data_IF_175388797587
#
_entry.id   IF_175388797587
#
_cell.length_a   1.000
_cell.length_b   1.000
_cell.length_c   1.000
_cell.angle_alpha   90.00
_cell.angle_beta   90.00
_cell.angle_gamma   90.00
#
_symmetry.space_group_name_H-M   'P 1'
#
loop_
_entity.id
_entity.type
_entity.pdbx_description
1 polymer ?
#
# COMPACT_ATOMS: atom_id res chain seq x y z
N UNK A 1 -13.19 -22.30 -4.66
CA UNK A 1 -12.04 -20.97 -3.32
C UNK A 1 -12.44 -20.15 -4.11
N UNK A 2 -11.57 -18.99 -3.10
CA UNK A 2 -11.74 -17.45 -3.65
C UNK A 2 -10.91 -17.54 -4.58
N UNK A 3 -10.70 -18.49 -5.78
CA UNK A 3 -10.96 -18.46 -7.12
C UNK A 3 -10.41 -17.12 -8.27
N UNK A 4 -9.40 -17.24 -8.36
CA UNK A 4 -9.11 -16.26 -9.71
C UNK A 4 -9.25 -14.83 -10.19
N UNK A 5 -10.98 -15.17 -10.38
CA UNK A 5 -11.85 -13.77 -10.88
C UNK A 5 -11.43 -12.72 -9.42
N UNK A 6 -11.65 -12.93 -8.06
CA UNK A 6 -11.23 -12.01 -7.05
C UNK A 6 -9.56 -11.35 -6.96
N UNK A 7 -9.00 -12.30 -7.65
CA UNK A 7 -7.15 -12.03 -7.76
C UNK A 7 -7.14 -11.07 -8.79
N UNK A 8 -7.82 -11.18 -10.03
CA UNK A 8 -7.61 -10.45 -11.15
C UNK A 8 -8.03 -9.09 -10.96
N UNK A 9 -9.20 -9.24 -9.65
CA UNK A 9 -9.81 -7.75 -9.98
C UNK A 9 -8.70 -7.21 -9.25
N UNK A 10 -8.36 -7.65 -7.65
CA UNK A 10 -7.39 -6.90 -6.81
C UNK A 10 -5.76 -6.30 -7.94
N UNK A 11 -5.81 -7.36 -8.83
CA UNK A 11 -4.46 -7.05 -9.55
C UNK A 11 -4.77 -5.56 -10.56
N UNK A 12 -5.86 -5.63 -11.45
CA UNK A 12 -6.32 -4.71 -12.00
C UNK A 12 -6.46 -3.31 -11.24
N UNK A 13 -6.95 -3.56 -10.12
CA UNK A 13 -7.31 -2.14 -9.12
C UNK A 13 -6.31 -1.70 -8.66
N UNK A 14 -5.03 -2.43 -8.32
CA UNK A 14 -3.85 -2.48 -7.52
C UNK A 14 -2.88 -1.45 -9.82
N UNK A 15 -3.06 -1.58 -10.38
CA UNK A 15 -2.46 -1.02 -11.13
C UNK A 15 -2.80 0.23 -11.79
N UNK A 16 -4.37 0.40 -11.85
CA UNK A 16 -5.05 1.61 -11.66
C UNK A 16 -4.81 2.42 -10.79
N UNK A 17 -4.82 2.16 -9.05
CA UNK A 17 -4.33 2.94 -8.35
C UNK A 17 -3.03 3.41 -8.68
N UNK A 18 -1.96 2.63 -8.70
CA UNK A 18 -0.64 2.98 -9.41
C UNK A 18 -0.72 4.12 -10.41
N UNK A 19 -1.37 3.70 -11.38
CA UNK A 19 -1.72 4.92 -12.53
C UNK A 19 -2.44 6.32 -11.91
N UNK A 20 -3.30 5.81 -10.69
CA UNK A 20 -3.82 7.60 -10.70
C UNK A 20 -2.71 8.00 -9.57
N UNK A 21 -1.74 7.64 -9.11
CA UNK A 21 -0.73 7.97 -7.82
C UNK A 21 0.43 8.94 -8.74
N UNK A 22 0.66 7.94 -9.72
CA UNK A 22 1.90 7.83 -10.62
C UNK A 22 1.57 8.71 -11.88
N UNK A 23 1.37 9.89 -11.75
CA UNK A 23 0.73 11.30 -12.45
C UNK A 23 1.59 11.84 -13.82
N UNK A 24 2.97 11.41 -13.17
CA UNK A 24 3.85 11.98 -14.53
C UNK A 24 4.01 11.14 -15.48
N UNK A 25 4.20 10.14 -15.50
CA UNK A 25 4.60 8.29 -16.18
C UNK A 25 5.73 8.46 -16.47
N UNK A 26 6.48 8.47 -15.30
CA UNK A 26 8.22 8.43 -14.83
C UNK A 26 7.87 6.67 -14.55
N UNK A 27 7.19 6.19 -14.55
CA UNK A 27 6.66 4.63 -14.04
C UNK A 27 7.36 4.42 -12.46
N UNK A 28 7.15 5.27 -11.29
CA UNK A 28 7.66 5.05 -10.29
C UNK A 28 6.66 6.39 -9.34
N UNK A 29 6.22 6.06 -8.17
CA UNK A 29 5.81 6.78 -7.25
C UNK A 29 6.54 7.60 -6.25
N UNK A 30 6.94 8.69 -6.55
CA UNK A 30 7.59 9.43 -5.71
C UNK A 30 6.99 9.96 -4.28
N UNK A 31 8.29 10.39 -3.42
CA UNK A 31 7.92 10.22 -2.06
C UNK A 31 6.60 11.70 -1.68
N UNK A 32 6.71 12.11 -2.89
CA UNK A 32 5.67 13.38 -2.42
C UNK A 32 4.85 13.17 -3.58
N UNK A 33 4.38 12.32 -4.24
CA UNK A 33 3.15 11.59 -5.10
C UNK A 33 2.60 10.48 -3.75
N UNK A 34 3.21 10.04 -3.39
CA UNK A 34 3.01 8.89 -2.36
C UNK A 34 2.36 9.94 -0.72
N UNK A 35 2.35 11.19 -0.43
CA UNK A 35 2.62 11.86 0.53
C UNK A 35 0.86 12.34 0.56
N UNK A 36 0.99 12.65 -1.19
CA UNK A 36 -0.46 13.51 -1.27
C UNK A 36 -1.77 12.40 -1.11
N UNK A 37 -1.14 11.19 -2.14
CA UNK A 37 -1.58 10.05 -1.30
C UNK A 37 -2.54 9.49 -0.25
N UNK A 38 -1.37 9.87 1.35
CA UNK A 38 -1.26 9.14 2.19
C UNK A 38 -2.24 10.67 2.95
N UNK A 39 -2.24 11.93 2.74
CA UNK A 39 -2.98 12.83 2.81
C UNK A 39 -4.37 12.71 2.36
N UNK A 40 -4.72 12.40 1.56
CA UNK A 40 -5.94 12.36 1.23
C UNK A 40 -6.92 10.99 1.53
N UNK A 41 -6.10 10.41 2.29
CA UNK A 41 -6.70 9.06 3.25
C UNK A 41 -6.52 9.62 4.68
N UNK A 42 -6.54 10.35 5.11
CA UNK A 42 -5.96 11.17 6.16
C UNK A 42 -4.81 10.11 7.05
N UNK A 43 -4.03 9.80 6.64
CA UNK A 43 -3.17 8.91 7.35
C UNK A 43 -2.20 10.08 8.07
N UNK A 44 -1.54 9.94 9.03
CA UNK A 44 -0.06 10.42 9.71
C UNK A 44 0.80 10.70 9.00
N UNK A 45 1.54 11.67 9.56
CA UNK A 45 3.07 11.89 8.80
C UNK A 45 4.04 10.99 9.20
N UNK A 46 3.97 10.15 10.13
CA UNK A 46 5.17 9.78 10.38
C UNK A 46 5.18 8.05 10.24
N UNK A 47 3.20 8.05 10.20
CA UNK A 47 3.25 6.77 9.40
C UNK A 47 3.10 6.65 8.32
N UNK A 48 3.11 7.38 7.12
CA UNK A 48 3.26 7.21 5.76
C UNK A 48 4.97 7.04 5.11
N UNK A 49 5.90 8.15 6.22
CA UNK A 49 7.17 7.66 6.32
C UNK A 49 7.93 6.51 6.33
N UNK A 50 7.27 6.17 7.29
CA UNK A 50 7.19 4.62 7.68
C UNK A 50 6.67 3.55 6.53
N UNK A 51 5.79 3.84 6.51
CA UNK A 51 5.45 2.88 4.84
C UNK A 51 5.95 3.09 3.89
N UNK A 52 6.42 4.18 3.11
CA UNK A 52 7.00 4.82 2.41
C UNK A 52 8.48 3.84 2.16
N UNK A 53 8.91 3.61 3.37
CA UNK A 53 10.72 2.72 3.73
C UNK A 53 10.41 1.01 3.54
N UNK A 54 9.25 0.82 3.96
CA UNK A 54 8.37 -0.45 3.71
C UNK A 54 8.38 -0.95 2.36
N UNK A 55 7.76 0.02 1.87
CA UNK A 55 7.38 -0.19 0.20
C UNK A 55 8.87 0.18 -0.99
N UNK A 56 9.62 0.77 -0.60
CA UNK A 56 11.10 1.56 -1.20
C UNK A 56 11.83 0.07 -0.54
N UNK A 57 11.49 -1.21 -1.19
CA UNK A 57 12.51 -2.23 -1.07
C UNK A 57 13.95 -2.37 -1.47
N UNK A 58 14.14 -1.62 -2.30
CA UNK A 58 15.58 -1.52 -3.18
C UNK A 58 16.22 -0.10 -2.44
N UNK A 59 15.44 0.59 -1.88
CA UNK A 59 16.29 1.58 -1.20
C UNK A 59 16.44 2.56 -2.23
N UNK A 60 16.07 3.15 -3.06
CA UNK A 60 16.07 3.80 -4.90
C UNK A 60 15.41 5.48 -4.43
N UNK A 61 14.94 5.56 -3.14
CA UNK A 61 13.90 6.66 -3.02
C UNK A 61 12.78 6.89 -3.99
N UNK A 62 12.42 5.88 -4.38
CA UNK A 62 11.03 6.11 -5.34
C UNK A 62 10.06 4.24 -5.26
N UNK A 63 9.19 4.38 -5.61
CA UNK A 63 8.33 3.20 -5.33
C UNK A 63 8.28 2.62 -7.01
N UNK A 64 8.57 1.69 -7.39
CA UNK A 64 8.36 0.83 -8.77
C UNK A 64 6.61 0.24 -8.68
N UNK A 65 6.16 -0.15 -9.56
CA UNK A 65 4.86 -0.83 -10.08
C UNK A 65 5.01 -2.11 -9.51
N UNK A 66 6.45 -2.52 -9.22
CA UNK A 66 6.05 -4.17 -8.65
C UNK A 66 6.22 -3.83 -7.53
N UNK A 67 6.69 -2.68 -6.66
CA UNK A 67 7.01 -2.98 -5.34
C UNK A 67 5.83 -2.64 -4.90
N UNK A 68 4.35 -1.42 -5.52
CA UNK A 68 3.73 -0.99 -5.03
C UNK A 68 2.57 -2.63 -5.05
N UNK A 69 2.70 -2.87 -6.35
CA UNK A 69 1.70 -4.07 -6.38
C UNK A 69 2.14 -5.44 -5.64
N UNK A 70 3.43 -5.55 -5.12
CA UNK A 70 3.82 -6.62 -4.44
C UNK A 70 3.06 -6.43 -3.01
N UNK A 71 2.83 -5.41 -2.40
CA UNK A 71 2.72 -4.52 -1.08
C UNK A 71 1.11 -4.55 -1.09
N UNK A 72 0.17 -4.40 -2.35
CA UNK A 72 -1.10 -4.35 -2.62
C UNK A 72 -1.27 -5.62 -2.55
N UNK A 73 -0.71 -6.83 -3.40
CA UNK A 73 -1.68 -7.75 -3.37
C UNK A 73 -1.55 -8.25 -1.88
N UNK A 74 -0.28 -8.28 -1.10
CA UNK A 74 -0.14 -9.03 0.07
C UNK A 74 -1.18 -8.39 1.11
N UNK A 75 -1.66 -7.05 0.95
CA UNK A 75 -2.40 -6.80 1.40
C UNK A 75 -3.98 -6.93 2.02
N UNK A 76 -4.41 -7.53 0.48
CA UNK A 76 -5.31 -7.63 0.29
C UNK A 76 -5.90 -9.67 0.48
N UNK A 77 -4.55 -10.23 0.19
CA UNK A 77 -4.35 -11.56 -0.33
C UNK A 77 -3.85 -12.62 0.63
N UNK A 78 -2.62 -11.78 1.24
CA UNK A 78 -1.95 -12.31 2.28
C UNK A 78 -2.42 -13.08 3.07
N UNK A 79 -2.23 -13.99 3.75
CA UNK A 79 -2.37 -15.02 4.99
C UNK A 79 -1.35 -14.54 6.22
N UNK A 80 -0.42 -14.05 5.58
CA UNK A 80 1.02 -13.95 6.79
C UNK A 80 0.31 -12.63 7.88
N UNK A 81 0.46 -12.71 9.12
CA UNK A 81 -0.29 -11.74 10.08
C UNK A 81 0.90 -11.17 10.32
N UNK A 82 2.20 -11.62 10.04
CA UNK A 82 3.37 -10.42 10.22
C UNK A 82 4.06 -10.36 9.10
N UNK A 83 3.03 -9.71 8.02
CA UNK A 83 3.46 -9.16 6.94
C UNK A 83 3.67 -7.49 7.35
N UNK A 84 4.68 -7.16 6.63
CA UNK A 84 5.21 -6.05 6.89
C UNK A 84 3.90 -4.59 5.80
N UNK A 85 3.11 -5.20 4.85
CA UNK A 85 2.31 -4.56 4.44
C UNK A 85 0.98 -4.70 4.80
N UNK A 86 1.16 -5.39 6.14
CA UNK A 86 -0.41 -5.22 6.93
C UNK A 86 -0.62 -3.69 7.17
N UNK A 87 -0.03 -3.12 7.05
CA UNK A 87 -0.29 -1.37 7.48
C UNK A 87 -0.10 -0.74 6.41
N UNK A 88 -0.41 -0.81 5.13
CA UNK A 88 -0.36 -0.03 3.85
C UNK A 88 -1.69 0.74 3.65
N UNK A 89 -2.68 0.80 4.31
CA UNK A 89 -3.78 2.21 4.62
C UNK A 89 -3.56 2.79 5.40
N UNK A 90 -2.23 2.52 6.41
CA UNK A 90 -1.81 3.03 8.26
C UNK A 90 -2.34 2.21 9.13
N UNK A 91 -2.37 2.56 10.61
CA UNK A 91 -1.95 1.59 11.26
C UNK A 91 -3.72 1.11 11.61
N UNK A 92 -3.30 -0.30 12.12
CA UNK A 92 -4.52 -1.50 11.91
C UNK A 92 -5.49 -0.88 13.20
N UNK A 93 -6.75 -0.15 13.10
CA UNK A 93 -7.42 0.41 14.18
C UNK A 93 -7.60 -0.97 15.00
N UNK A 94 -7.58 -1.55 16.03
CA UNK A 94 -7.46 -2.06 17.32
C UNK A 94 -8.95 -1.74 18.14
N UNK A 95 -10.61 -2.60 17.84
CA UNK A 95 -11.27 -2.02 18.24
C UNK A 95 -10.92 -2.62 20.35
N UNK A 96 -10.60 -1.36 20.89
CA UNK A 96 -10.26 -1.65 22.38
C UNK A 96 -11.51 -2.66 22.82
N UNK A 97 -11.34 -3.98 23.23
CA UNK A 97 -12.36 -4.98 23.86
C UNK A 97 -12.34 -3.71 25.16
N UNK A 98 -13.82 -3.46 25.10
CA UNK A 98 -14.81 -3.14 26.59
C UNK A 98 -14.19 -4.13 27.82
N UNK A 99 -13.44 -4.03 28.76
CA UNK A 99 -12.94 -4.76 29.70
C UNK A 99 -14.20 -4.59 30.69
N UNK A 100 -14.90 -6.19 30.49
CA UNK A 100 -16.48 -6.18 31.29
C UNK A 100 -15.81 -6.36 32.94
#
# INVERSE_FOLDING_TARGET
MINGDYRHEIDQFGWTLFKAVEVDNSGFITQTQYRNLQEAWHVGRDEAEGMFKILDTNKDGKISSDEFLTAWNDYFLGEDPQSPYRMFFGPIISRQTEAK
#
